data_IF_968336847924
#
_entry.id   IF_968336847924
#
_cell.length_a   1.000
_cell.length_b   1.000
_cell.length_c   1.000
_cell.angle_alpha   90.00
_cell.angle_beta   90.00
_cell.angle_gamma   90.00
#
_symmetry.space_group_name_H-M   'P 1'
#
loop_
_entity.id
_entity.type
_entity.pdbx_description
1 polymer ?
#
# COMPACT_ATOMS: atom_id res chain seq x y z
N UNK A 1 -22.12 -44.01 50.73
CA UNK A 1 -23.15 -44.89 50.09
C UNK A 1 -22.60 -44.42 48.82
N UNK A 2 -21.42 -44.62 48.73
CA UNK A 2 -20.33 -44.23 47.64
C UNK A 2 -19.83 -45.21 46.78
N UNK A 3 -19.44 -46.32 47.23
CA UNK A 3 -18.77 -47.80 47.08
C UNK A 3 -19.63 -48.77 46.09
N UNK A 4 -20.35 -49.08 45.92
CA UNK A 4 -21.44 -49.60 45.03
C UNK A 4 -21.42 -48.77 43.90
N UNK A 5 -21.39 -47.85 43.72
CA UNK A 5 -21.40 -47.03 42.37
C UNK A 5 -19.92 -46.99 41.68
N UNK A 6 -19.12 -46.79 42.24
CA UNK A 6 -17.50 -47.43 41.94
C UNK A 6 -17.35 -48.46 41.47
N UNK A 7 -17.81 -49.49 42.45
CA UNK A 7 -17.27 -50.93 41.85
C UNK A 7 -17.62 -51.70 40.50
N UNK A 8 -19.41 -50.90 40.41
CA UNK A 8 -19.90 -51.31 39.25
C UNK A 8 -19.24 -50.37 38.13
N UNK A 9 -18.54 -49.12 38.36
CA UNK A 9 -17.88 -49.01 37.60
C UNK A 9 -16.65 -49.23 36.83
N UNK A 10 -15.54 -49.52 38.12
CA UNK A 10 -14.39 -50.65 37.59
C UNK A 10 -15.25 -52.15 36.99
N UNK A 11 -15.79 -52.75 37.35
CA UNK A 11 -16.36 -53.53 36.81
C UNK A 11 -16.82 -53.32 34.94
N UNK A 12 -17.30 -51.98 34.80
CA UNK A 12 -17.52 -51.91 33.38
C UNK A 12 -16.32 -51.53 32.86
N UNK A 13 -15.74 -50.83 33.21
CA UNK A 13 -14.19 -50.28 32.48
C UNK A 13 -13.34 -52.08 32.20
N UNK A 14 -13.60 -53.04 33.13
CA UNK A 14 -12.99 -54.16 32.79
C UNK A 14 -13.67 -54.77 31.56
N UNK A 15 -15.16 -54.78 31.51
CA UNK A 15 -15.31 -55.30 30.55
C UNK A 15 -15.40 -54.72 29.04
N UNK A 16 -15.15 -53.59 28.89
CA UNK A 16 -14.98 -52.45 28.21
C UNK A 16 -13.21 -52.86 27.49
N UNK A 17 -12.60 -53.10 28.63
CA UNK A 17 -11.32 -53.15 28.26
C UNK A 17 -11.41 -54.94 27.40
N UNK A 18 -11.78 -55.91 27.91
CA UNK A 18 -11.67 -57.64 27.40
C UNK A 18 -12.85 -57.10 25.90
N UNK A 19 -13.83 -56.12 25.73
CA UNK A 19 -14.29 -56.92 24.43
C UNK A 19 -14.25 -55.01 23.42
N UNK A 20 -13.31 -54.54 23.91
CA UNK A 20 -13.45 -52.89 22.96
C UNK A 20 -12.87 -53.25 21.50
N UNK A 21 -13.44 -52.25 20.84
CA UNK A 21 -12.88 -51.92 19.76
C UNK A 21 -12.26 -50.17 19.63
N UNK A 22 -11.35 -49.68 18.61
CA UNK A 22 -11.09 -48.69 18.81
C UNK A 22 -12.26 -47.82 17.72
N UNK A 23 -12.30 -46.56 18.48
CA UNK A 23 -13.27 -45.37 17.71
C UNK A 23 -12.29 -44.01 17.58
N UNK A 24 -12.71 -43.52 16.64
CA UNK A 24 -12.24 -42.19 16.75
C UNK A 24 -12.05 -41.05 17.99
N UNK A 25 -11.28 -40.48 18.69
CA UNK A 25 -11.23 -40.20 19.69
C UNK A 25 -12.26 -38.96 20.13
N UNK A 26 -12.94 -39.09 20.93
CA UNK A 26 -13.33 -37.91 21.78
C UNK A 26 -12.35 -36.46 22.46
N UNK A 27 -13.01 -35.67 22.37
CA UNK A 27 -11.98 -34.16 22.69
C UNK A 27 -11.24 -34.74 23.50
N UNK A 28 -11.81 -35.08 24.50
CA UNK A 28 -10.65 -35.63 26.02
C UNK A 28 -9.97 -36.40 25.60
N UNK A 29 -9.91 -37.74 25.53
CA UNK A 29 -9.22 -38.12 25.01
C UNK A 29 -8.27 -38.14 24.00
N UNK A 30 -8.81 -36.82 22.91
CA UNK A 30 -7.79 -36.66 22.15
C UNK A 30 -6.51 -35.64 22.35
N UNK A 31 -7.03 -34.89 23.19
CA UNK A 31 -6.33 -33.74 24.13
C UNK A 31 -5.48 -34.34 24.74
N UNK A 32 -5.96 -35.85 25.53
CA UNK A 32 -4.61 -36.39 26.38
C UNK A 32 -3.50 -37.24 25.36
N UNK A 33 -4.11 -37.80 24.32
CA UNK A 33 -3.45 -38.53 22.94
C UNK A 33 -3.92 -40.30 23.54
N UNK A 34 -5.04 -40.41 24.12
CA UNK A 34 -5.41 -41.43 24.67
C UNK A 34 -6.10 -42.45 23.32
N UNK A 35 -5.91 -43.60 23.69
CA UNK A 35 -6.58 -45.00 22.45
C UNK A 35 -8.17 -44.74 23.00
N UNK A 36 -8.85 -44.44 22.25
CA UNK A 36 -10.74 -44.32 22.75
C UNK A 36 -11.11 -45.58 22.34
N UNK A 37 -11.39 -46.30 23.28
CA UNK A 37 -11.87 -47.46 23.23
C UNK A 37 -13.21 -47.71 23.82
N UNK A 38 -14.07 -48.38 23.18
CA UNK A 38 -15.62 -48.47 23.08
C UNK A 38 -16.39 -49.90 23.39
N UNK A 39 -17.11 -50.03 23.72
CA UNK A 39 -17.97 -51.78 23.63
C UNK A 39 -19.40 -51.80 23.40
N UNK A 40 -19.42 -52.15 21.98
CA UNK A 40 -20.49 -52.82 21.27
C UNK A 40 -21.68 -52.66 22.43
N UNK A 41 -22.66 -51.47 22.10
CA UNK A 41 -24.20 -51.46 22.30
C UNK A 41 -23.79 -50.74 23.86
N UNK A 42 -22.27 -49.70 24.30
CA UNK A 42 -21.62 -48.92 24.67
C UNK A 42 -22.06 -47.53 24.26
N UNK A 43 -22.84 -46.25 24.85
CA UNK A 43 -22.38 -44.94 23.88
C UNK A 43 -21.59 -44.12 24.89
N UNK A 44 -20.95 -44.44 25.77
CA UNK A 44 -19.52 -44.31 26.56
C UNK A 44 -18.33 -45.18 26.25
N UNK A 45 -17.36 -44.31 25.91
CA UNK A 45 -15.72 -44.95 26.01
C UNK A 45 -15.32 -45.08 27.08
N UNK A 46 -14.35 -45.88 27.35
CA UNK A 46 -13.82 -46.03 28.80
C UNK A 46 -13.47 -45.10 29.53
N UNK A 47 -13.01 -44.47 29.06
CA UNK A 47 -12.17 -42.64 29.62
C UNK A 47 -13.68 -41.93 30.45
N UNK A 48 -14.42 -41.79 29.45
CA UNK A 48 -15.22 -41.11 30.09
C UNK A 48 -16.43 -41.75 30.73
N UNK A 49 -16.17 -42.86 30.91
CA UNK A 49 -16.80 -43.99 32.00
C UNK A 49 -16.12 -44.21 32.87
N UNK A 50 -14.69 -44.33 33.32
CA UNK A 50 -14.20 -43.69 34.56
C UNK A 50 -14.04 -42.08 34.88
N UNK A 51 -14.81 -41.21 34.32
CA UNK A 51 -15.19 -39.88 35.12
C UNK A 51 -16.29 -39.77 35.21
N UNK A 52 -17.47 -40.78 35.04
CA UNK A 52 -18.89 -40.21 35.12
C UNK A 52 -19.37 -39.69 33.86
N UNK A 53 -18.87 -38.97 32.70
CA UNK A 53 -19.39 -38.40 32.15
C UNK A 53 -19.66 -38.85 30.32
N UNK A 54 -21.05 -38.40 29.86
CA UNK A 54 -21.31 -38.37 28.56
C UNK A 54 -20.18 -38.29 27.53
N UNK A 55 -19.91 -38.98 26.60
CA UNK A 55 -18.90 -38.66 25.90
C UNK A 55 -19.58 -37.70 24.77
N UNK A 56 -18.48 -36.44 24.66
CA UNK A 56 -18.77 -35.56 24.08
C UNK A 56 -18.88 -35.16 22.49
N UNK A 57 -18.74 -36.60 21.63
CA UNK A 57 -18.67 -37.04 20.50
C UNK A 57 -20.06 -37.15 20.00
N UNK A 58 -20.55 -36.11 19.84
CA UNK A 58 -21.39 -35.87 18.65
C UNK A 58 -20.37 -35.63 17.24
N UNK A 59 -20.49 -36.53 16.85
CA UNK A 59 -19.24 -36.61 15.56
C UNK A 59 -19.48 -35.65 14.81
N UNK A 60 -18.61 -34.64 14.20
CA UNK A 60 -18.89 -34.14 13.01
C UNK A 60 -19.62 -34.43 11.95
N UNK A 61 -20.89 -33.86 11.46
CA UNK A 61 -21.97 -34.98 10.38
C UNK A 61 -20.59 -34.77 9.02
N UNK A 62 -21.29 -35.93 8.38
CA UNK A 62 -20.33 -35.86 7.37
C UNK A 62 -20.60 -34.79 6.29
N UNK A 63 -21.79 -33.77 6.15
CA UNK A 63 -22.90 -33.18 5.78
C UNK A 63 -22.31 -31.45 6.42
N UNK A 64 -21.75 -31.46 7.89
CA UNK A 64 -20.89 -30.26 8.46
C UNK A 64 -19.81 -30.21 7.81
N UNK A 65 -18.95 -31.47 7.73
CA UNK A 65 -17.87 -31.35 7.23
C UNK A 65 -17.55 -31.18 5.55
N UNK A 66 -18.52 -31.80 4.89
CA UNK A 66 -18.75 -30.99 3.18
C UNK A 66 -19.30 -29.48 3.24
N UNK A 67 -20.18 -29.15 4.27
CA UNK A 67 -20.00 -27.83 4.19
C UNK A 67 -18.88 -26.98 4.70
N UNK A 68 -18.03 -27.25 5.52
CA UNK A 68 -16.36 -26.61 5.82
C UNK A 68 -15.99 -26.23 4.46
N UNK A 69 -15.87 -27.58 3.91
CA UNK A 69 -15.10 -27.91 2.96
C UNK A 69 -15.39 -27.16 1.73
N UNK A 70 -16.78 -26.55 1.29
CA UNK A 70 -17.68 -25.93 0.61
C UNK A 70 -17.20 -23.86 1.05
N UNK A 71 -17.34 -23.99 1.82
CA UNK A 71 -17.28 -22.98 2.65
C UNK A 71 -15.94 -22.15 2.26
N UNK A 72 -14.71 -23.46 3.04
CA UNK A 72 -13.04 -22.93 2.46
C UNK A 72 -12.86 -22.78 1.21
N UNK A 73 -13.09 -23.35 0.26
CA UNK A 73 -13.53 -22.93 -1.14
C UNK A 73 -13.76 -22.06 -1.74
N UNK A 74 -14.70 -21.32 -1.00
CA UNK A 74 -15.54 -19.83 -1.34
C UNK A 74 -14.44 -18.94 -1.23
N UNK A 75 -14.10 -19.18 0.42
CA UNK A 75 -13.23 -17.89 0.90
C UNK A 75 -11.55 -18.17 -0.09
N UNK A 76 -11.06 -19.19 0.03
CA UNK A 76 -9.89 -19.05 -1.15
C UNK A 76 -10.02 -18.97 -2.56
N UNK A 77 -11.43 -18.83 -3.30
CA UNK A 77 -11.75 -18.38 -4.45
C UNK A 77 -11.78 -16.47 -4.08
N UNK A 78 -12.60 -15.63 -3.02
CA UNK A 78 -12.70 -15.10 -2.95
C UNK A 78 -11.17 -14.03 -2.51
N UNK A 79 -10.43 -14.72 -1.74
CA UNK A 79 -9.03 -14.61 -1.94
C UNK A 79 -8.09 -14.16 -3.13
N UNK A 80 -8.28 -15.43 -4.07
CA UNK A 80 -7.56 -15.32 -5.14
C UNK A 80 -8.43 -13.69 -6.11
N UNK A 81 -9.56 -13.84 -6.06
CA UNK A 81 -10.23 -12.70 -6.92
C UNK A 81 -10.07 -11.34 -6.07
N UNK A 82 -9.37 -11.10 -4.70
CA UNK A 82 -8.89 -10.27 -4.45
C UNK A 82 -7.35 -9.64 -4.41
N UNK A 83 -6.72 -10.70 -4.45
CA UNK A 83 -5.24 -11.12 -5.40
C UNK A 83 -5.03 -10.20 -6.15
N UNK A 84 -5.99 -10.43 -7.18
CA UNK A 84 -5.62 -10.42 -8.78
C UNK A 84 -6.10 -8.78 -8.81
N UNK A 85 -7.14 -8.52 -8.08
CA UNK A 85 -8.16 -7.01 -8.09
C UNK A 85 -6.83 -6.04 -7.27
N UNK A 86 -5.77 -6.48 -6.21
CA UNK A 86 -4.78 -5.75 -5.95
C UNK A 86 -3.42 -5.70 -6.43
N UNK A 87 -3.25 -6.77 -7.44
CA UNK A 87 -2.46 -6.31 -8.44
C UNK A 87 -2.40 -5.58 -9.35
N UNK A 88 -3.90 -5.57 -10.12
CA UNK A 88 -3.86 -4.71 -11.12
C UNK A 88 -4.37 -3.15 -10.80
N UNK A 89 -4.36 -2.86 -9.26
CA UNK A 89 -4.74 -1.97 -8.62
C UNK A 89 -3.11 -1.31 -8.67
N UNK A 90 -1.69 -2.34 -8.43
CA UNK A 90 -0.66 -1.86 -8.41
C UNK A 90 -0.10 -1.44 -9.60
N UNK A 91 -0.28 -2.61 -10.46
CA UNK A 91 0.24 -2.02 -12.10
C UNK A 91 -0.15 -0.40 -12.47
N UNK A 92 -1.88 -0.15 -12.12
CA UNK A 92 -2.55 1.33 -12.28
C UNK A 92 -1.75 2.15 -11.48
N UNK A 93 -1.39 2.21 -10.28
CA UNK A 93 -0.67 2.80 -9.36
C UNK A 93 0.33 3.50 -9.84
N UNK A 94 1.81 2.12 -10.40
CA UNK A 94 2.82 2.36 -10.70
C UNK A 94 3.18 3.15 -12.34
N UNK A 95 2.00 2.81 -12.91
CA UNK A 95 1.60 4.13 -13.84
C UNK A 95 1.47 5.35 -13.80
N UNK A 96 0.20 5.45 -12.95
CA UNK A 96 0.37 6.90 -12.78
C UNK A 96 1.41 7.50 -12.08
N UNK A 97 2.21 6.83 -10.49
CA UNK A 97 3.22 7.30 -10.66
C UNK A 97 4.46 7.71 -11.63
N UNK A 98 4.66 6.84 -12.23
CA UNK A 98 5.58 7.15 -13.54
C UNK A 98 5.42 8.12 -14.48
N UNK A 99 3.83 8.61 -14.43
CA UNK A 99 3.28 9.79 -15.21
C UNK A 99 3.71 11.30 -14.54
N UNK A 100 3.60 10.71 -13.00
CA UNK A 100 4.11 12.08 -12.19
C UNK A 100 5.59 12.52 -11.90
N UNK A 101 6.19 11.54 -12.57
CA UNK A 101 7.80 11.61 -12.27
C UNK A 101 7.81 12.30 -13.19
N UNK A 102 7.27 11.56 -14.36
CA UNK A 102 7.75 12.80 -16.15
C UNK A 102 7.08 13.94 -15.91
N UNK A 103 5.96 14.33 -14.88
CA UNK A 103 5.47 15.66 -15.26
C UNK A 103 6.05 16.42 -14.42
N UNK A 104 6.81 16.06 -12.89
CA UNK A 104 7.68 16.87 -12.05
C UNK A 104 9.37 16.97 -12.86
N UNK A 105 9.42 16.01 -13.97
CA UNK A 105 10.64 16.77 -14.61
C UNK A 105 10.37 17.56 -15.87
N UNK A 106 9.16 17.48 -16.34
CA UNK A 106 8.61 18.62 -17.23
C UNK A 106 8.78 19.82 -16.49
N UNK A 107 7.92 20.13 -15.68
CA UNK A 107 7.76 20.85 -14.39
C UNK A 107 9.26 21.44 -14.18
N UNK A 108 10.11 20.69 -13.75
CA UNK A 108 11.34 21.62 -13.25
C UNK A 108 12.61 21.97 -14.36
N UNK A 109 12.26 21.34 -15.77
CA UNK A 109 13.02 21.88 -16.74
C UNK A 109 12.30 23.25 -17.33
N UNK A 110 11.39 23.36 -17.26
CA UNK A 110 10.30 24.42 -17.55
C UNK A 110 10.49 25.65 -16.22
N UNK A 111 10.71 25.27 -15.09
CA UNK A 111 11.55 26.58 -14.47
C UNK A 111 12.68 26.76 -14.84
N UNK A 112 13.51 25.52 -14.70
CA UNK A 112 15.47 26.14 -15.24
C UNK A 112 15.38 26.57 -16.61
N UNK A 113 14.77 26.38 -17.57
CA UNK A 113 14.41 27.17 -18.72
C UNK A 113 14.28 28.44 -18.67
N UNK A 114 12.78 28.66 -17.70
CA UNK A 114 12.41 30.34 -17.67
C UNK A 114 13.92 30.94 -17.08
N UNK A 115 14.50 30.42 -15.97
CA UNK A 115 15.48 31.13 -15.18
C UNK A 115 16.52 31.33 -16.34
N UNK A 116 17.13 30.30 -16.92
CA UNK A 116 18.17 30.79 -18.10
C UNK A 116 17.75 31.98 -19.33
N UNK A 117 16.41 31.96 -19.23
CA UNK A 117 15.88 33.24 -20.55
C UNK A 117 15.59 34.52 -19.47
N UNK A 118 15.04 34.80 -18.56
CA UNK A 118 15.49 35.90 -17.50
C UNK A 118 16.48 35.98 -17.50
N UNK A 119 17.90 35.36 -17.22
CA UNK A 119 19.17 35.95 -17.02
C UNK A 119 20.08 36.16 -18.59
N UNK A 120 19.76 35.62 -19.43
CA UNK A 120 19.56 35.84 -20.81
C UNK A 120 18.90 36.93 -21.52
N UNK A 121 18.31 37.46 -21.27
CA UNK A 121 17.18 38.47 -21.29
C UNK A 121 17.98 39.85 -20.33
N UNK A 122 18.59 39.99 -19.18
CA UNK A 122 18.89 40.75 -18.11
C UNK A 122 20.28 41.33 -19.07
N UNK A 123 21.10 39.55 -19.46
CA UNK A 123 22.12 39.97 -19.75
C UNK A 123 22.43 40.62 -21.26
N UNK A 124 21.27 40.51 -22.10
CA UNK A 124 21.04 41.31 -23.77
C UNK A 124 20.73 43.08 -23.13
N UNK A 125 20.06 43.18 -21.93
CA UNK A 125 19.73 44.71 -21.11
C UNK A 125 20.66 45.00 -21.00
N UNK A 126 21.66 44.65 -20.17
CA UNK A 126 22.84 45.33 -19.84
C UNK A 126 23.81 45.85 -21.02
N UNK A 127 24.04 44.45 -21.71
CA UNK A 127 24.74 44.98 -23.20
C UNK A 127 24.55 46.13 -23.96
N UNK A 128 23.02 46.14 -24.17
CA UNK A 128 22.69 47.15 -24.88
C UNK A 128 23.07 48.39 -24.23
N UNK A 129 22.39 48.66 -22.78
CA UNK A 129 22.46 49.69 -21.95
C UNK A 129 23.82 50.23 -22.32
N UNK A 130 24.85 49.34 -21.82
CA UNK A 130 26.74 50.22 -22.16
C UNK A 130 26.91 50.04 -23.21
N UNK A 131 25.90 49.94 -24.21
CA UNK A 131 26.52 49.84 -25.73
C UNK A 131 26.24 51.38 -26.03
N UNK A 132 24.84 51.83 -25.99
CA UNK A 132 24.02 52.84 -25.50
C UNK A 132 24.81 54.00 -25.01
N UNK A 133 25.38 53.76 -23.88
CA UNK A 133 26.74 54.48 -22.98
C UNK A 133 27.66 55.13 -23.85
N UNK A 134 28.09 53.97 -24.01
CA UNK A 134 29.63 53.88 -25.10
C UNK A 134 29.29 55.22 -26.27
N UNK A 135 28.32 54.78 -26.93
CA UNK A 135 27.91 55.70 -28.37
C UNK A 135 27.41 56.96 -28.26
N UNK A 136 26.65 57.01 -26.42
CA UNK A 136 26.44 58.63 -25.73
C UNK A 136 27.79 59.14 -25.62
N UNK A 137 28.75 58.56 -24.89
CA UNK A 137 30.12 59.49 -24.49
C UNK A 137 30.79 59.00 -25.73
N UNK A 138 31.18 58.20 -27.04
CA UNK A 138 31.46 58.76 -28.08
C UNK A 138 31.03 60.16 -29.30
N UNK A 139 29.98 60.17 -28.46
CA UNK A 139 29.42 61.35 -29.64
C UNK A 139 29.59 62.71 -28.42
N UNK A 140 29.33 62.82 -27.29
CA UNK A 140 29.99 64.12 -26.30
C UNK A 140 31.82 64.01 -26.86
N UNK A 141 32.61 63.20 -27.15
CA UNK A 141 33.75 63.51 -27.19
C UNK A 141 34.13 63.57 -28.78
N UNK A 142 33.34 63.39 -29.39
CA UNK A 142 33.04 63.93 -30.95
C UNK A 142 32.96 65.29 -30.92
N UNK A 143 32.00 65.80 -30.57
CA UNK A 143 31.40 67.01 -29.94
C UNK A 143 32.77 68.20 -29.55
N UNK A 144 33.26 67.56 -28.89
CA UNK A 144 33.93 68.18 -27.37
C UNK A 144 35.77 68.15 -28.41
N UNK A 145 35.59 67.22 -29.77
CA UNK A 145 37.24 67.25 -30.53
C UNK A 145 36.71 68.00 -31.62
N UNK A 146 35.27 69.42 -31.86
CA UNK A 146 35.45 69.93 -32.84
C UNK A 146 34.43 69.18 -33.65
N UNK A 147 33.47 68.40 -33.78
CA UNK A 147 32.51 67.87 -34.89
C UNK A 147 31.01 68.76 -34.70
N UNK A 148 31.32 69.88 -34.98
CA UNK A 148 29.96 70.72 -35.24
C UNK A 148 28.57 70.25 -35.96
N UNK A 149 28.31 68.75 -36.70
CA UNK A 149 27.44 67.89 -37.15
C UNK A 149 27.55 67.11 -36.51
N UNK A 150 27.30 66.77 -35.51
CA UNK A 150 27.01 65.33 -34.55
C UNK A 150 25.75 66.01 -34.04
N UNK A 151 24.84 65.10 -34.42
CA UNK A 151 23.52 65.24 -34.22
C UNK A 151 23.27 63.96 -32.71
N UNK A 152 22.86 64.32 -31.48
CA UNK A 152 22.56 63.57 -30.46
C UNK A 152 20.95 63.14 -30.53
N UNK A 153 20.55 61.96 -31.28
CA UNK A 153 19.25 61.83 -31.10
C UNK A 153 18.70 61.41 -29.65
N UNK A 154 18.78 60.85 -29.06
CA UNK A 154 18.33 60.85 -27.51
C UNK A 154 17.84 61.95 -27.08
N UNK A 155 18.76 63.20 -26.88
CA UNK A 155 18.77 64.68 -26.19
C UNK A 155 17.66 65.10 -27.02
N UNK A 156 16.74 64.82 -28.53
CA UNK A 156 15.79 65.11 -29.37
C UNK A 156 14.59 64.47 -28.66
N UNK A 157 15.05 62.82 -29.15
CA UNK A 157 13.46 62.05 -28.08
C UNK A 157 13.07 62.65 -26.85
N UNK A 158 14.16 62.64 -26.10
CA UNK A 158 13.39 63.16 -24.78
C UNK A 158 13.23 64.49 -24.68
N UNK A 159 12.85 65.42 -25.19
CA UNK A 159 12.79 66.91 -25.03
C UNK A 159 11.12 66.42 -25.34
N UNK A 160 11.02 65.67 -27.14
CA UNK A 160 10.03 65.75 -27.48
C UNK A 160 8.54 64.79 -26.52
N UNK A 161 9.58 63.89 -25.75
CA UNK A 161 9.21 63.26 -24.83
C UNK A 161 8.35 63.99 -23.28
N UNK A 162 9.47 65.17 -23.38
CA UNK A 162 8.75 65.76 -22.52
C UNK A 162 7.50 66.87 -22.53
N UNK A 163 7.32 67.25 -23.60
CA UNK A 163 6.48 67.69 -24.10
C UNK A 163 5.19 67.70 -24.95
N UNK A 164 4.81 66.11 -24.36
CA UNK A 164 3.63 65.42 -24.79
C UNK A 164 3.18 65.19 -23.25
N UNK A 165 3.44 65.41 -22.04
CA UNK A 165 3.31 65.02 -20.80
C UNK A 165 2.17 66.08 -19.94
N UNK A 166 2.06 67.24 -21.19
CA UNK A 166 0.70 68.44 -20.78
C UNK A 166 -0.60 68.72 -21.72
#
# INVERSE_FOLDING_TARGET
MSSASACSRSARVDLINSESFQIMPYSYCCSHHLQCMMKPGNDVCEEYTRQDRPCDGKGISLTEADCLVQAKKRIEAAEEATEEELLDLQRRLNERLSRLIRLRRQKRHIETRRQEMLEKGFQSIDELEESERQESEAVVDARSAGAAYVIDWSTILDSVALKSRW
#
